data_IF_378223718327
#
_entry.id   IF_378223718327
#
_cell.length_a   1.000
_cell.length_b   1.000
_cell.length_c   1.000
_cell.angle_alpha   90.00
_cell.angle_beta   90.00
_cell.angle_gamma   90.00
#
_symmetry.space_group_name_H-M   'P 1'
#
loop_
_entity.id
_entity.type
_entity.pdbx_description
1 polymer ?
#
# COMPACT_ATOMS: atom_id res chain seq x y z
N UNK A 1 11.74 -18.08 -17.61
CA UNK A 1 12.59 -18.23 -16.75
C UNK A 1 12.20 -18.54 -15.16
N UNK A 2 11.44 -17.52 -14.95
CA UNK A 2 10.86 -17.11 -13.35
C UNK A 2 10.09 -17.98 -13.10
N UNK A 3 9.06 -18.35 -14.05
CA UNK A 3 8.07 -19.44 -12.77
C UNK A 3 8.38 -20.66 -13.20
N UNK A 4 8.95 -21.20 -14.13
CA UNK A 4 9.46 -22.88 -13.69
C UNK A 4 10.55 -22.69 -12.99
N UNK A 5 11.16 -21.86 -12.52
CA UNK A 5 11.88 -21.79 -11.56
C UNK A 5 11.41 -21.35 -10.09
N UNK A 6 10.63 -21.30 -9.92
CA UNK A 6 9.11 -20.95 -8.49
C UNK A 6 8.69 -22.35 -8.48
N UNK A 7 8.18 -22.45 -9.83
CA UNK A 7 7.35 -24.19 -9.46
C UNK A 7 8.35 -25.45 -9.40
N UNK A 8 9.65 -25.34 -9.90
CA UNK A 8 10.61 -26.24 -9.14
C UNK A 8 11.29 -26.02 -7.58
N UNK A 9 11.44 -24.80 -7.31
CA UNK A 9 11.42 -24.53 -5.84
C UNK A 9 10.29 -24.93 -4.87
N UNK A 10 8.88 -24.91 -4.93
CA UNK A 10 7.72 -25.75 -4.54
C UNK A 10 7.65 -26.98 -4.20
N UNK A 11 8.05 -27.86 -5.99
CA UNK A 11 8.07 -29.49 -5.79
C UNK A 11 9.57 -29.56 -5.13
N UNK A 12 10.81 -28.83 -4.95
CA UNK A 12 11.49 -29.30 -4.44
C UNK A 12 11.69 -29.45 -2.66
N UNK A 13 10.66 -28.24 -2.07
CA UNK A 13 10.09 -27.95 -0.49
C UNK A 13 9.47 -29.41 -0.54
N UNK A 14 8.36 -29.54 -1.06
CA UNK A 14 7.56 -30.71 -1.15
C UNK A 14 8.46 -32.36 -0.67
N UNK A 15 9.26 -31.96 -1.86
CA UNK A 15 10.18 -33.38 -1.64
C UNK A 15 10.43 -33.79 -0.27
N UNK A 16 11.00 -32.36 0.56
CA UNK A 16 11.31 -32.74 1.63
C UNK A 16 10.57 -32.65 3.08
N UNK A 17 9.51 -32.93 2.64
CA UNK A 17 8.50 -33.44 3.71
C UNK A 17 7.97 -31.88 4.38
N UNK A 18 7.41 -30.85 3.73
CA UNK A 18 6.92 -29.89 4.52
C UNK A 18 5.72 -29.70 4.22
N UNK A 19 4.80 -29.50 5.02
CA UNK A 19 3.07 -29.70 4.66
C UNK A 19 2.40 -28.82 3.85
N UNK A 20 3.51 -27.32 3.85
CA UNK A 20 2.86 -26.63 2.40
C UNK A 20 4.29 -25.62 2.05
N UNK A 21 4.25 -25.35 1.21
CA UNK A 21 5.05 -24.56 0.56
C UNK A 21 4.32 -23.34 -1.04
N UNK A 22 4.85 -22.48 -0.56
CA UNK A 22 4.60 -21.09 -1.68
C UNK A 22 5.85 -20.62 -2.46
N UNK A 23 5.64 -20.05 -3.39
CA UNK A 23 7.20 -19.24 -3.91
C UNK A 23 6.40 -17.89 -4.89
N UNK A 24 6.93 -17.18 -4.68
CA UNK A 24 6.50 -15.54 -5.28
C UNK A 24 8.18 -15.48 -6.20
N UNK A 25 7.67 -15.55 -7.38
CA UNK A 25 8.60 -15.04 -7.88
C UNK A 25 8.40 -13.62 -8.46
N UNK A 26 9.18 -12.31 -8.38
CA UNK A 26 9.03 -11.16 -9.44
C UNK A 26 10.09 -10.37 -9.96
N UNK A 27 9.42 -9.94 -10.74
CA UNK A 27 10.18 -8.96 -11.69
C UNK A 27 9.60 -7.47 -11.55
N UNK A 28 10.59 -6.56 -11.06
CA UNK A 28 10.09 -4.85 -10.89
C UNK A 28 10.87 -3.81 -11.99
N UNK A 29 10.49 -3.37 -12.69
CA UNK A 29 10.99 -2.19 -13.77
C UNK A 29 10.78 -0.89 -13.64
N UNK A 30 11.39 -0.09 -13.12
CA UNK A 30 11.23 1.22 -12.64
C UNK A 30 11.88 2.49 -13.08
N UNK A 31 11.29 3.08 -14.32
CA UNK A 31 12.04 4.40 -14.22
C UNK A 31 11.21 5.89 -13.80
N UNK A 32 12.06 6.84 -13.86
CA UNK A 32 11.52 8.19 -13.75
C UNK A 32 12.84 8.70 -13.54
N UNK A 33 12.36 10.33 -12.59
CA UNK A 33 13.17 11.57 -12.60
C UNK A 33 12.89 12.52 -11.74
N UNK A 34 13.72 12.76 -11.06
CA UNK A 34 13.55 13.90 -10.39
C UNK A 34 13.73 15.62 -11.01
N UNK A 35 13.16 16.55 -10.89
CA UNK A 35 13.42 17.60 -11.71
C UNK A 35 13.21 18.57 -10.77
N UNK A 36 14.43 19.58 -10.27
CA UNK A 36 14.11 20.68 -9.26
C UNK A 36 14.72 21.88 -10.34
N UNK A 37 13.49 22.76 -10.05
CA UNK A 37 14.20 24.35 -11.00
C UNK A 37 14.14 23.76 -12.35
N UNK A 38 13.79 23.62 -12.82
CA UNK A 38 13.62 23.32 -14.59
C UNK A 38 14.71 22.24 -14.98
N UNK A 39 15.36 21.82 -13.89
CA UNK A 39 16.96 21.23 -13.96
C UNK A 39 16.68 19.51 -13.70
N UNK A 40 16.80 18.42 -14.26
CA UNK A 40 16.90 17.04 -13.94
C UNK A 40 17.99 17.18 -12.96
N UNK A 41 17.63 16.55 -11.54
CA UNK A 41 19.07 15.79 -10.39
C UNK A 41 19.03 14.74 -10.29
N UNK A 42 17.58 13.67 -10.33
CA UNK A 42 18.05 12.58 -10.32
C UNK A 42 17.25 11.56 -11.81
N UNK A 43 18.08 10.71 -12.22
CA UNK A 43 17.19 9.81 -13.17
C UNK A 43 17.08 8.33 -11.90
N UNK A 44 16.15 8.13 -12.17
CA UNK A 44 15.90 6.68 -11.72
C UNK A 44 15.44 5.87 -12.13
N UNK A 45 16.32 4.29 -12.43
CA UNK A 45 16.31 3.28 -13.78
C UNK A 45 17.11 2.27 -12.44
N UNK A 46 15.42 1.32 -12.24
CA UNK A 46 15.87 -0.03 -11.48
C UNK A 46 15.65 -1.19 -12.29
N UNK A 47 15.50 -2.22 -12.08
CA UNK A 47 15.40 -3.58 -12.48
C UNK A 47 15.95 -4.84 -11.59
N UNK A 48 14.75 -5.21 -10.94
CA UNK A 48 15.04 -6.38 -9.90
C UNK A 48 14.19 -7.42 -10.44
N UNK A 49 14.80 -8.55 -9.98
CA UNK A 49 14.24 -9.65 -9.94
C UNK A 49 14.77 -10.94 -9.18
N UNK A 50 13.78 -11.80 -8.99
CA UNK A 50 14.24 -12.69 -7.64
C UNK A 50 13.00 -13.55 -7.25
N UNK A 51 13.01 -14.72 -6.41
CA UNK A 51 12.20 -15.24 -5.70
C UNK A 51 12.07 -15.14 -4.11
N UNK A 52 11.22 -15.19 -3.66
CA UNK A 52 10.73 -15.47 -2.40
C UNK A 52 10.14 -16.72 -2.16
N UNK A 53 10.81 -17.30 -1.19
CA UNK A 53 9.87 -18.88 -0.95
C UNK A 53 9.63 -19.67 0.80
N UNK A 54 8.29 -19.58 0.92
CA UNK A 54 7.74 -20.05 2.09
C UNK A 54 7.99 -21.39 2.12
N UNK A 55 7.95 -21.86 3.39
CA UNK A 55 7.90 -23.37 4.24
C UNK A 55 7.40 -23.52 4.79
N UNK A 56 6.07 -24.34 5.21
CA UNK A 56 5.59 -24.94 6.31
C UNK A 56 6.11 -26.27 6.75
N UNK A 57 7.15 -26.35 7.34
CA UNK A 57 7.47 -28.13 7.85
C UNK A 57 7.30 -27.82 9.92
N UNK A 58 6.36 -29.51 9.78
CA UNK A 58 6.32 -29.53 11.20
C UNK A 58 5.51 -28.34 12.06
N UNK A 59 4.99 -27.74 10.94
CA UNK A 59 3.78 -26.74 12.01
C UNK A 59 4.12 -25.33 12.34
N UNK A 60 5.39 -25.17 11.42
CA UNK A 60 6.48 -23.87 11.79
C UNK A 60 6.85 -23.35 10.18
N UNK A 61 7.09 -21.76 10.43
CA UNK A 61 7.33 -21.49 9.06
C UNK A 61 8.57 -20.87 8.50
N UNK A 62 9.42 -21.16 7.80
CA UNK A 62 10.85 -20.73 7.02
C UNK A 62 10.58 -19.73 6.10
N UNK A 63 11.34 -19.31 6.03
CA UNK A 63 11.33 -18.26 4.99
C UNK A 63 12.58 -18.19 3.96
N UNK A 64 12.89 -18.48 2.77
CA UNK A 64 14.46 -17.47 1.97
C UNK A 64 13.62 -16.81 0.63
N UNK A 65 14.80 -15.70 0.31
CA UNK A 65 14.55 -15.33 -0.56
C UNK A 65 16.04 -15.29 -1.16
N UNK A 66 16.10 -15.09 -2.65
CA UNK A 66 17.45 -14.93 -3.46
C UNK A 66 16.74 -14.41 -5.18
N UNK A 67 17.80 -13.72 -5.30
CA UNK A 67 18.11 -13.09 -7.00
C UNK A 67 18.91 -13.95 -7.37
N UNK A 68 19.61 -14.97 -6.95
CA UNK A 68 20.75 -15.57 -7.65
C UNK A 68 20.00 -17.24 -7.71
N UNK A 69 19.28 -17.39 -8.94
CA UNK A 69 18.89 -19.28 -8.71
C UNK A 69 19.52 -20.09 -8.58
N UNK A 70 21.17 -20.00 -8.44
CA UNK A 70 22.01 -21.41 -8.14
C UNK A 70 21.66 -21.49 -6.83
N UNK A 71 21.64 -21.05 -5.74
CA UNK A 71 20.94 -20.83 -4.59
C UNK A 71 19.69 -21.31 -3.98
N UNK A 72 19.37 -21.76 -5.20
CA UNK A 72 17.96 -21.66 -4.33
C UNK A 72 17.42 -22.95 -3.25
N UNK A 73 17.65 -24.11 -4.08
CA UNK A 73 17.67 -25.10 -3.37
C UNK A 73 18.49 -25.43 -1.82
N UNK A 74 19.75 -24.62 -1.81
CA UNK A 74 20.55 -24.68 -0.67
C UNK A 74 19.84 -24.11 -0.13
N UNK A 75 19.14 -23.01 0.28
CA UNK A 75 18.34 -21.98 0.58
C UNK A 75 17.27 -21.92 1.12
N UNK A 76 16.10 -22.90 0.12
CA UNK A 76 15.10 -23.71 0.82
C UNK A 76 15.57 -24.98 2.03
N UNK A 77 16.91 -25.47 1.35
CA UNK A 77 17.17 -26.73 2.65
C UNK A 77 17.26 -25.82 4.01
N UNK A 78 17.76 -25.01 3.99
CA UNK A 78 18.44 -23.79 5.12
C UNK A 78 17.08 -23.54 5.99
N UNK A 79 16.17 -22.86 5.38
CA UNK A 79 14.62 -22.79 5.66
C UNK A 79 14.29 -23.58 5.97
N UNK A 80 14.33 -24.76 5.61
CA UNK A 80 13.25 -25.94 6.24
C UNK A 80 14.12 -26.39 7.47
N UNK A 81 15.75 -26.33 7.53
CA UNK A 81 16.29 -26.50 8.71
C UNK A 81 15.87 -25.71 9.94
N UNK A 82 15.52 -24.47 9.74
CA UNK A 82 15.32 -23.14 10.43
C UNK A 82 13.97 -23.48 10.89
N UNK A 83 12.64 -23.62 10.20
CA UNK A 83 11.39 -23.90 10.26
C UNK A 83 11.44 -25.85 11.34
N UNK A 84 11.99 -26.11 10.95
CA UNK A 84 12.06 -27.95 12.11
C UNK A 84 12.57 -27.39 12.94
N UNK A 85 14.14 -26.38 13.43
CA UNK A 85 14.48 -26.19 14.70
C UNK A 85 13.24 -25.20 15.72
N UNK A 86 12.71 -24.36 14.69
CA UNK A 86 11.91 -23.76 15.54
C UNK A 86 10.51 -24.30 15.89
N UNK A 87 9.79 -24.81 14.54
CA UNK A 87 9.05 -26.24 15.57
C UNK A 87 9.11 -26.66 16.72
N UNK A 88 10.39 -26.97 17.34
CA UNK A 88 10.58 -27.53 18.68
C UNK A 88 10.10 -26.59 19.66
N UNK A 89 9.87 -25.67 19.61
CA UNK A 89 9.81 -24.43 20.87
C UNK A 89 8.21 -23.74 20.32
N UNK A 90 7.02 -24.05 19.64
CA UNK A 90 6.45 -23.51 19.27
C UNK A 90 4.78 -23.79 20.16
N UNK A 91 4.10 -22.82 20.28
CA UNK A 91 3.47 -22.54 21.21
C UNK A 91 2.13 -23.37 20.95
N UNK A 92 1.64 -23.40 19.70
CA UNK A 92 0.76 -24.00 18.86
C UNK A 92 1.56 -24.63 17.02
N UNK A 93 0.84 -25.59 16.35
CA UNK A 93 0.55 -25.69 15.30
C UNK A 93 0.34 -24.27 14.24
N UNK A 94 0.80 -24.25 13.11
CA UNK A 94 0.43 -22.93 12.28
C UNK A 94 -0.83 -24.37 11.65
N UNK A 95 -2.08 -23.43 11.34
CA UNK A 95 -2.84 -24.24 10.31
C UNK A 95 -3.60 -23.28 9.43
N UNK A 96 -3.07 -23.52 8.27
CA UNK A 96 -3.88 -22.93 7.17
C UNK A 96 -5.49 -22.94 7.21
N UNK A 97 -6.00 -22.03 6.67
CA UNK A 97 -7.89 -21.96 6.26
C UNK A 97 -7.10 -22.09 4.83
N UNK A 98 -8.09 -23.42 4.37
CA UNK A 98 -8.73 -23.18 3.03
C UNK A 98 -8.84 -22.25 2.57
N UNK A 99 -8.08 -22.42 0.93
CA UNK A 99 -8.67 -20.89 -0.34
C UNK A 99 -8.34 -22.02 -1.40
N UNK A 100 -9.49 -21.35 -2.32
CA UNK A 100 -9.60 -22.46 -3.75
C UNK A 100 -8.37 -22.36 -4.59
N UNK A 101 -8.23 -23.30 -4.75
CA UNK A 101 -6.70 -22.97 -5.96
C UNK A 101 -7.19 -22.68 -7.22
N UNK A 102 -6.05 -21.61 -7.75
CA UNK A 102 -6.26 -20.89 -9.28
C UNK A 102 -5.19 -20.98 -10.15
N UNK A 103 -5.27 -21.08 -11.19
CA UNK A 103 -4.36 -21.21 -12.28
C UNK A 103 -5.28 -19.64 -13.17
N UNK A 104 -4.28 -18.65 -12.96
CA UNK A 104 -4.44 -17.79 -13.60
C UNK A 104 -3.64 -16.64 -14.33
N UNK A 105 -3.75 -16.34 -15.17
CA UNK A 105 -2.85 -15.27 -15.81
C UNK A 105 -3.25 -13.59 -16.31
N UNK A 106 -2.90 -12.53 -15.61
CA UNK A 106 -3.98 -11.50 -15.32
C UNK A 106 -2.69 -10.56 -15.49
N UNK A 107 -3.05 -9.86 -16.76
CA UNK A 107 -2.28 -8.59 -17.39
C UNK A 107 -3.26 -7.25 -17.35
N UNK A 108 -2.88 -6.35 -16.40
CA UNK A 108 -3.62 -5.34 -16.39
C UNK A 108 -3.75 -4.55 -17.41
N UNK A 109 -4.79 -3.76 -18.18
CA UNK A 109 -4.43 -2.60 -19.34
C UNK A 109 -4.16 -1.45 -19.15
N UNK A 110 -3.42 -1.08 -19.91
CA UNK A 110 -2.82 0.20 -19.72
C UNK A 110 -3.25 1.12 -20.77
N UNK A 111 -3.51 1.97 -20.91
CA UNK A 111 -4.13 3.30 -21.75
C UNK A 111 -3.38 4.09 -22.34
N UNK A 112 -2.21 4.55 -21.67
CA UNK A 112 -1.10 5.25 -22.38
C UNK A 112 0.27 4.99 -22.16
N UNK A 113 0.94 4.57 -22.43
CA UNK A 113 2.27 4.53 -22.08
C UNK A 113 3.15 5.64 -21.65
N UNK A 114 3.78 5.25 -19.85
CA UNK A 114 4.45 6.19 -19.44
C UNK A 114 6.13 5.95 -19.65
N UNK A 115 6.36 6.58 -20.70
CA UNK A 115 7.83 6.19 -21.24
C UNK A 115 8.54 7.35 -21.03
N UNK A 116 9.52 7.67 -20.30
CA UNK A 116 10.42 8.55 -19.70
C UNK A 116 10.61 10.09 -20.90
N UNK A 117 10.11 9.64 -21.80
CA UNK A 117 10.08 10.87 -22.91
C UNK A 117 8.27 11.88 -22.44
N UNK A 118 7.43 10.47 -22.22
CA UNK A 118 6.03 11.45 -21.90
C UNK A 118 6.32 11.85 -20.76
N UNK A 119 6.76 10.86 -19.41
CA UNK A 119 6.83 11.44 -18.13
C UNK A 119 7.08 12.73 -18.12
N UNK A 120 8.40 12.76 -18.75
CA UNK A 120 9.34 14.28 -18.66
C UNK A 120 8.76 15.42 -19.02
N UNK A 121 7.75 15.41 -20.36
CA UNK A 121 6.82 16.26 -20.78
C UNK A 121 6.36 16.89 -19.93
N UNK A 122 5.02 15.90 -18.81
CA UNK A 122 3.99 16.48 -18.32
C UNK A 122 4.83 16.75 -17.15
N UNK A 123 6.10 16.16 -16.70
CA UNK A 123 6.60 16.89 -15.28
C UNK A 123 7.25 18.28 -15.34
N UNK A 124 7.80 18.14 -16.39
CA UNK A 124 8.52 19.93 -17.14
C UNK A 124 7.35 20.47 -17.20
N UNK A 125 6.22 20.22 -17.64
CA UNK A 125 5.51 21.00 -17.56
C UNK A 125 4.49 21.79 -15.97
N UNK A 126 4.19 20.84 -15.11
CA UNK A 126 4.32 20.80 -14.05
C UNK A 126 5.14 21.69 -13.40
N UNK A 127 6.43 21.61 -13.43
CA UNK A 127 7.53 22.18 -12.66
C UNK A 127 7.46 24.05 -13.39
N UNK A 128 7.43 23.88 -14.73
CA UNK A 128 6.77 25.38 -14.89
C UNK A 128 5.92 26.04 -14.16
N UNK A 129 4.49 25.31 -14.20
CA UNK A 129 3.89 25.75 -13.50
C UNK A 129 4.01 26.31 -12.47
N UNK A 130 4.40 26.03 -11.71
CA UNK A 130 4.83 25.65 -10.23
C UNK A 130 5.24 26.94 -9.88
N UNK A 131 6.52 27.13 -11.13
CA UNK A 131 7.76 28.42 -10.80
C UNK A 131 6.95 29.36 -11.08
N UNK A 132 6.05 29.39 -11.97
CA UNK A 132 5.62 30.51 -12.14
C UNK A 132 4.54 31.92 -11.27
N UNK A 133 5.09 31.12 -10.28
CA UNK A 133 4.79 32.05 -8.83
C UNK A 133 5.93 32.64 -8.44
N UNK A 134 6.36 33.80 -8.38
CA UNK A 134 7.77 34.58 -7.63
C UNK A 134 8.06 34.50 -6.49
N UNK A 135 6.80 34.03 -5.77
CA UNK A 135 7.19 33.38 -4.27
C UNK A 135 7.48 32.33 -3.92
N UNK A 136 7.34 31.09 -5.38
CA UNK A 136 8.05 30.16 -4.98
C UNK A 136 9.60 30.10 -5.07
N UNK A 137 10.67 29.60 -3.88
CA UNK A 137 11.79 29.99 -4.13
C UNK A 137 12.59 28.42 -4.92
N UNK A 138 11.70 26.86 -4.74
CA UNK A 138 12.16 26.16 -4.69
C UNK A 138 10.80 24.85 -5.40
N UNK A 139 10.61 24.38 -6.30
CA UNK A 139 9.79 23.29 -7.27
C UNK A 139 10.71 22.44 -7.15
N UNK A 140 10.11 21.10 -6.52
CA UNK A 140 10.28 19.76 -6.74
C UNK A 140 9.29 19.00 -7.43
N UNK A 141 9.66 18.30 -8.81
CA UNK A 141 8.69 17.49 -9.24
C UNK A 141 9.08 16.31 -9.44
N UNK A 142 8.60 15.10 -9.11
CA UNK A 142 8.94 13.68 -8.96
C UNK A 142 8.33 13.13 -10.20
N UNK A 143 8.42 12.11 -10.92
CA UNK A 143 7.76 11.06 -11.58
C UNK A 143 8.26 9.92 -12.02
N UNK A 144 6.99 8.96 -11.37
CA UNK A 144 7.94 7.72 -12.04
C UNK A 144 6.91 6.76 -12.23
N UNK A 145 7.03 5.97 -13.20
CA UNK A 145 6.58 4.37 -13.63
C UNK A 145 7.40 3.32 -13.33
N UNK A 146 6.27 2.27 -13.07
CA UNK A 146 6.64 0.79 -12.36
C UNK A 146 6.18 -0.14 -12.66
N UNK A 147 6.78 -1.15 -13.61
CA UNK A 147 5.98 -2.50 -14.32
C UNK A 147 6.54 -3.31 -13.54
N UNK A 148 5.41 -4.22 -13.02
CA UNK A 148 5.50 -5.30 -11.90
C UNK A 148 5.72 -6.48 -12.29
N UNK A 149 5.72 -8.09 -13.04
CA UNK A 149 5.80 -8.94 -13.04
C UNK A 149 5.32 -9.68 -11.65
N UNK A 150 4.77 -10.57 -11.31
CA UNK A 150 4.35 -11.31 -10.11
C UNK A 150 3.58 -12.57 -10.27
N UNK A 151 4.40 -13.88 -10.14
CA UNK A 151 4.19 -14.85 -10.49
C UNK A 151 3.85 -15.73 -8.93
N UNK A 152 3.13 -16.21 -8.41
CA UNK A 152 2.59 -17.07 -6.96
C UNK A 152 2.14 -18.20 -7.51
N UNK A 153 2.88 -19.32 -6.53
CA UNK A 153 2.68 -20.90 -7.28
C UNK A 153 2.72 -21.27 -5.82
N UNK A 154 2.16 -22.14 -5.86
CA UNK A 154 2.13 -22.92 -3.87
C UNK A 154 1.66 -24.18 -4.45
N UNK A 155 2.13 -25.36 -2.84
CA UNK A 155 2.22 -26.68 -3.54
C UNK A 155 0.72 -27.51 -3.00
N UNK A 156 -0.70 -26.39 -3.24
CA UNK A 156 -1.76 -27.13 -3.22
C UNK A 156 -2.25 -26.63 -4.48
N UNK A 157 -1.90 -26.45 -5.81
CA UNK A 157 -1.44 -26.61 -6.91
C UNK A 157 -1.96 -24.87 -7.68
N UNK A 158 -2.17 -23.70 -6.54
CA UNK A 158 -2.30 -22.19 -7.24
C UNK A 158 -1.46 -22.05 -8.33
N UNK A 159 -1.38 -21.52 -9.60
CA UNK A 159 -0.36 -20.72 -10.84
C UNK A 159 -0.83 -19.55 -10.84
N UNK A 160 -0.66 -18.51 -10.03
CA UNK A 160 -1.16 -16.88 -10.30
C UNK A 160 -0.29 -16.05 -10.61
N UNK A 161 -0.48 -15.72 -12.04
CA UNK A 161 0.59 -14.28 -12.52
C UNK A 161 -0.55 -12.89 -12.82
N UNK A 162 0.26 -11.73 -12.60
CA UNK A 162 -0.35 -10.50 -12.00
C UNK A 162 1.10 -9.76 -12.69
N UNK A 163 0.22 -8.83 -13.74
CA UNK A 163 1.52 -7.90 -14.50
C UNK A 163 1.00 -6.68 -14.23
N UNK A 164 1.27 -5.82 -13.82
CA UNK A 164 1.01 -3.87 -13.30
C UNK A 164 1.93 -3.12 -13.87
N UNK A 165 1.54 -1.68 -14.03
CA UNK A 165 2.14 -0.83 -13.81
C UNK A 165 1.31 0.46 -12.93
N UNK A 166 2.59 1.37 -12.24
CA UNK A 166 1.74 2.05 -11.61
C UNK A 166 2.97 3.07 -11.54
N UNK A 167 1.98 4.15 -11.71
CA UNK A 167 2.34 5.79 -12.92
C UNK A 167 2.52 6.70 -11.04
N UNK A 168 3.18 7.11 -10.56
CA UNK A 168 2.94 8.18 -9.64
C UNK A 168 3.53 9.71 -9.91
N UNK A 169 3.41 10.86 -10.10
CA UNK A 169 3.76 11.87 -9.67
C UNK A 169 3.63 12.78 -8.36
N UNK A 170 4.74 13.02 -8.12
CA UNK A 170 5.26 13.80 -6.86
C UNK A 170 5.07 15.25 -7.31
N UNK A 171 4.54 16.59 -6.37
CA UNK A 171 4.48 17.97 -7.00
C UNK A 171 4.77 18.42 -5.29
N UNK A 172 6.02 19.44 -5.33
CA UNK A 172 6.34 20.30 -4.49
C UNK A 172 6.88 21.69 -5.14
N UNK A 173 5.98 22.58 -3.77
CA UNK A 173 6.07 24.00 -3.68
C UNK A 173 6.84 24.38 -2.59
N UNK A 174 7.74 24.85 -2.69
CA UNK A 174 8.11 25.55 -1.37
C UNK A 174 8.31 27.17 -1.67
N UNK A 175 7.20 27.74 -0.69
CA UNK A 175 7.20 29.62 -1.12
C UNK A 175 8.32 30.43 -0.04
N UNK A 176 8.78 31.25 -0.29
CA UNK A 176 9.54 32.00 1.21
C UNK A 176 9.53 32.94 0.54
N UNK A 177 9.13 34.36 1.99
CA UNK A 177 9.25 35.41 2.05
C UNK A 177 9.00 36.32 3.43
N UNK A 178 10.25 37.38 3.46
CA UNK A 178 10.20 37.76 4.91
C UNK A 178 10.80 36.59 6.12
N UNK A 179 11.54 35.92 5.72
CA UNK A 179 12.19 35.24 6.44
C UNK A 179 11.13 33.65 7.10
N UNK A 180 10.19 33.58 6.29
CA UNK A 180 9.35 32.49 6.35
C UNK A 180 9.13 31.28 4.97
N UNK A 181 9.46 30.25 5.27
CA UNK A 181 9.31 29.28 4.30
C UNK A 181 8.16 28.21 4.66
N UNK A 182 6.84 27.96 3.72
CA UNK A 182 6.24 27.28 3.67
C UNK A 182 6.13 26.78 2.52
N UNK A 183 5.89 25.14 2.42
CA UNK A 183 5.63 23.90 1.70
C UNK A 183 4.36 23.30 1.21
N UNK A 184 3.81 22.63 0.27
CA UNK A 184 3.03 21.72 -0.14
C UNK A 184 3.96 21.27 -0.30
N UNK A 185 2.97 19.87 -0.58
CA UNK A 185 3.09 18.47 -1.31
C UNK A 185 2.59 17.76 -1.66
N UNK A 186 1.79 17.85 -3.31
CA UNK A 186 0.63 16.67 -3.48
C UNK A 186 1.04 15.73 -4.06
N UNK A 187 0.74 14.28 -4.11
CA UNK A 187 0.94 13.14 -4.77
C UNK A 187 -0.28 12.80 -6.03
N UNK A 188 -0.22 12.53 -7.19
CA UNK A 188 -1.10 11.99 -7.81
C UNK A 188 -0.66 10.85 -8.59
N UNK A 189 -1.35 9.58 -9.23
CA UNK A 189 -1.28 8.65 -9.62
C UNK A 189 -2.21 7.14 -9.34
N UNK A 190 -1.55 6.14 -9.72
CA UNK A 190 -2.46 4.95 -9.46
C UNK A 190 -1.84 4.08 -10.17
N UNK A 191 -2.11 2.74 -10.19
CA UNK A 191 -1.98 1.34 -11.10
C UNK A 191 -2.77 1.39 -12.49
N UNK A 192 -2.08 1.97 -13.38
CA UNK A 192 -2.03 2.14 -15.25
C UNK A 192 -1.02 2.83 -15.60
N UNK A 193 -0.66 3.00 -16.55
CA UNK A 193 0.25 3.81 -17.30
C UNK A 193 -0.47 5.47 -17.38
N UNK A 194 0.19 5.96 -18.34
CA UNK A 194 0.57 7.84 -18.32
C UNK A 194 -1.44 8.10 -17.72
N UNK A 195 -2.27 8.02 -18.45
CA UNK A 195 -3.05 7.98 -17.96
C UNK A 195 -3.87 8.65 -17.09
N UNK A 196 -3.00 7.81 -15.92
CA UNK A 196 -3.18 8.11 -14.61
C UNK A 196 -2.73 9.62 -14.13
N UNK A 197 -2.13 10.24 -14.81
CA UNK A 197 -1.33 11.71 -14.20
C UNK A 197 -1.88 12.83 -15.30
N UNK A 198 -3.06 12.14 -16.38
CA UNK A 198 -3.36 13.06 -17.15
C UNK A 198 -4.96 13.35 -17.78
N UNK A 199 -5.52 11.74 -17.59
CA UNK A 199 -6.78 11.62 -18.28
C UNK A 199 -7.95 11.26 -16.80
N UNK A 200 -7.30 11.16 -16.12
CA UNK A 200 -7.83 10.43 -14.83
C UNK A 200 -8.13 11.51 -13.68
N UNK A 201 -6.87 12.61 -13.88
CA UNK A 201 -6.80 13.89 -12.59
C UNK A 201 -6.22 14.86 -13.85
N UNK A 202 -6.67 16.18 -13.32
CA UNK A 202 -5.96 17.65 -14.14
C UNK A 202 -5.21 18.25 -13.38
N UNK A 203 -3.79 17.49 -14.05
CA UNK A 203 -2.48 17.87 -13.34
C UNK A 203 -1.95 19.17 -13.34
N UNK A 204 -2.30 19.60 -14.47
CA UNK A 204 -1.26 20.76 -14.63
C UNK A 204 -2.56 22.04 -13.67
N UNK A 205 -3.53 21.65 -13.36
CA UNK A 205 -4.18 22.28 -12.44
C UNK A 205 -3.87 22.11 -11.10
N UNK A 206 -3.55 21.33 -10.66
CA UNK A 206 -3.21 20.29 -9.74
C UNK A 206 -1.75 21.25 -9.29
N UNK A 207 -0.92 21.04 -10.42
CA UNK A 207 -0.19 21.62 -10.01
C UNK A 207 0.24 23.31 -9.88
N UNK A 208 -0.76 24.06 -10.10
CA UNK A 208 -1.14 25.46 -10.04
C UNK A 208 -1.51 25.93 -8.63
N UNK A 209 -2.50 24.62 -8.55
CA UNK A 209 -2.69 24.50 -7.15
C UNK A 209 -1.96 24.53 -6.23
N UNK A 210 -0.88 23.59 -5.94
CA UNK A 210 -0.06 23.07 -5.19
C UNK A 210 0.83 24.11 -5.22
N UNK A 211 1.05 25.08 -5.85
CA UNK A 211 2.07 26.61 -5.75
C UNK A 211 1.07 27.60 -4.96
N UNK A 212 -0.23 27.86 -5.41
CA UNK A 212 -0.99 28.87 -5.22
C UNK A 212 -1.17 28.63 -3.40
N UNK A 213 -1.37 27.38 -3.15
CA UNK A 213 -1.57 27.02 -1.19
C UNK A 213 -0.22 27.44 -0.57
N UNK A 214 1.08 26.61 -1.45
CA UNK A 214 2.00 27.05 -0.71
C UNK A 214 2.73 28.42 -0.35
N UNK A 215 2.43 29.33 -1.51
CA UNK A 215 2.09 31.00 -1.57
C UNK A 215 1.34 31.42 -0.32
N UNK A 216 -0.15 31.12 -0.35
CA UNK A 216 -0.90 31.18 0.63
C UNK A 216 -1.10 30.94 2.18
N UNK A 217 0.53 29.70 1.86
CA UNK A 217 0.66 29.80 3.58
C UNK A 217 1.45 30.65 4.20
N UNK A 218 2.04 31.47 3.38
CA UNK A 218 3.26 32.82 3.53
C UNK A 218 2.24 33.63 4.52
N UNK A 219 0.97 33.94 4.33
CA UNK A 219 -0.18 34.61 4.62
C UNK A 219 -0.94 33.70 5.84
N UNK A 220 -0.39 32.65 6.03
CA UNK A 220 -1.69 32.07 7.07
C UNK A 220 -1.49 32.60 8.40
N UNK A 221 -2.31 32.92 9.12
CA UNK A 221 -1.89 32.67 10.77
C UNK A 221 -2.12 31.49 11.42
N UNK A 222 -1.19 31.73 12.60
CA UNK A 222 -1.35 30.26 13.39
C UNK A 222 -2.34 29.96 13.91
N UNK A 223 -2.91 28.34 13.52
CA UNK A 223 -4.19 27.94 14.18
C UNK A 223 -4.11 28.17 15.69
N UNK A 224 -5.43 28.01 16.81
CA UNK A 224 -5.10 28.45 18.10
C UNK A 224 -5.24 26.85 18.57
N UNK A 225 -4.87 27.15 19.58
CA UNK A 225 -5.10 25.96 20.66
C UNK A 225 -6.24 26.11 21.21
N UNK A 226 -7.60 25.61 21.19
CA UNK A 226 -9.30 25.30 21.18
C UNK A 226 -9.92 24.18 21.27
N UNK A 227 -10.82 23.88 21.67
CA UNK A 227 -12.13 23.07 21.32
C UNK A 227 -12.67 23.62 19.95
N UNK A 228 -13.04 23.00 18.75
CA UNK A 228 -13.80 23.70 17.42
C UNK A 228 -14.09 22.30 17.40
N UNK A 229 -15.25 22.60 15.74
CA UNK A 229 -15.51 21.45 15.19
C UNK A 229 -14.79 21.77 14.24
N UNK A 230 -14.13 20.55 13.58
CA UNK A 230 -13.51 20.48 12.64
C UNK A 230 -13.99 19.78 11.64
N UNK A 231 -13.92 20.29 9.88
CA UNK A 231 -14.25 19.57 9.17
C UNK A 231 -13.11 18.65 8.08
N UNK A 232 -12.77 17.41 7.86
CA UNK A 232 -11.48 16.99 7.23
C UNK A 232 -11.71 16.66 5.81
N UNK A 233 -10.89 16.88 4.71
CA UNK A 233 -10.77 17.01 3.42
C UNK A 233 -10.33 15.05 3.22
N UNK A 234 -10.70 14.79 2.03
CA UNK A 234 -10.22 13.34 2.10
C UNK A 234 -8.72 13.01 2.24
N UNK A 235 -7.84 13.68 2.06
CA UNK A 235 -6.48 13.39 2.14
C UNK A 235 -5.96 12.96 3.43
N UNK A 236 -6.40 14.22 4.56
CA UNK A 236 -6.33 13.54 5.91
C UNK A 236 -7.22 12.62 6.30
N UNK A 237 -8.43 12.25 5.49
CA UNK A 237 -8.99 10.99 6.31
C UNK A 237 -8.74 9.81 6.12
N UNK A 238 -7.94 10.08 5.03
CA UNK A 238 -7.26 9.03 4.24
C UNK A 238 -5.74 8.49 5.39
N UNK A 239 -5.04 9.03 5.70
CA UNK A 239 -3.82 9.23 6.34
C UNK A 239 -5.00 8.51 7.54
N UNK A 240 -5.72 9.07 8.35
CA UNK A 240 -6.44 9.21 10.06
C UNK A 240 -6.69 7.85 9.81
N UNK A 241 -7.19 7.10 8.41
CA UNK A 241 -8.31 6.22 8.81
C UNK A 241 -6.86 4.79 8.50
N UNK A 242 -5.98 4.92 8.00
CA UNK A 242 -4.77 3.84 8.07
C UNK A 242 -4.20 3.78 9.33
N UNK A 243 -4.45 5.25 9.90
CA UNK A 243 -3.56 5.03 11.41
C UNK A 243 -4.65 4.40 12.17
N UNK A 244 -5.05 5.09 12.50
CA UNK A 244 -6.21 4.77 13.81
C UNK A 244 -7.17 3.46 13.65
N UNK A 245 -7.32 3.10 12.25
CA UNK A 245 -8.66 1.88 11.58
C UNK A 245 -7.82 0.64 11.24
N UNK A 246 -7.28 1.40 10.03
CA UNK A 246 -6.33 0.40 9.30
C UNK A 246 -5.08 -0.90 9.89
N UNK A 247 -4.28 -0.04 10.49
CA UNK A 247 -2.78 -0.78 11.22
C UNK A 247 -3.58 -1.78 12.23
N UNK A 248 -4.48 -1.17 13.08
CA UNK A 248 -5.50 -1.83 14.05
C UNK A 248 -6.35 -2.97 13.31
N UNK A 249 -6.49 -2.94 12.48
CA UNK A 249 -7.65 -4.16 11.68
C UNK A 249 -6.55 -4.99 11.13
N UNK A 250 -5.23 -5.12 11.17
CA UNK A 250 -4.55 -6.30 11.20
C UNK A 250 -4.29 -7.47 11.63
N UNK A 251 -5.32 -8.80 11.66
CA UNK A 251 -5.47 -9.49 12.59
C UNK A 251 -4.04 -9.95 13.32
N UNK A 252 -2.86 -9.85 12.61
CA UNK A 252 -1.12 -9.93 13.37
C UNK A 252 -0.91 -9.33 14.60
N UNK A 253 -1.32 -7.48 14.13
CA UNK A 253 -0.95 -6.87 15.46
C UNK A 253 -2.11 -7.16 16.59
N UNK A 254 -3.37 -7.77 16.18
CA UNK A 254 -4.78 -7.81 17.05
C UNK A 254 -4.19 -9.03 17.95
N UNK A 255 -3.57 -10.27 17.46
CA UNK A 255 -2.97 -11.18 18.19
C UNK A 255 -1.39 -10.64 18.19
N UNK A 256 -0.96 -9.72 18.47
CA UNK A 256 0.55 -8.78 19.41
C UNK A 256 1.56 -9.60 18.53
N UNK A 257 1.47 -10.04 17.21
CA UNK A 257 2.70 -10.54 16.27
C UNK A 257 3.72 -9.47 16.49
N UNK A 258 2.92 -8.34 16.24
CA UNK A 258 3.74 -7.09 15.51
C UNK A 258 4.28 -6.13 17.09
N UNK A 259 4.01 -6.64 17.97
CA UNK A 259 4.46 -5.75 19.74
C UNK A 259 5.64 -5.22 19.21
N UNK A 260 7.13 -6.25 19.26
CA UNK A 260 7.85 -5.30 19.60
C UNK A 260 8.78 -4.20 18.30
N UNK A 261 7.71 -4.11 17.16
CA UNK A 261 8.15 -3.80 15.67
C UNK A 261 7.36 -2.30 15.84
N UNK A 262 6.15 -2.53 16.00
CA UNK A 262 4.92 -1.61 15.21
C UNK A 262 3.63 -1.29 16.01
N UNK A 263 3.30 -2.18 17.20
CA UNK A 263 2.59 -1.95 18.45
C UNK A 263 1.91 -2.41 18.52
N UNK A 264 0.73 -2.86 19.24
CA UNK A 264 -0.88 -3.44 18.93
C UNK A 264 -2.06 -2.93 18.47
N UNK A 265 -2.77 -3.64 18.50
CA UNK A 265 -4.05 -3.00 18.16
C UNK A 265 -4.77 -2.41 19.71
N UNK A 266 -5.23 -1.04 19.21
CA UNK A 266 -6.22 -0.75 20.65
C UNK A 266 -7.54 -0.95 21.09
N UNK A 267 -7.73 -1.90 19.32
CA UNK A 267 -9.42 -2.25 19.80
C UNK A 267 -9.20 -4.20 19.83
N UNK A 268 -8.41 -4.65 19.98
CA UNK A 268 -8.20 -5.70 20.71
C UNK A 268 -8.67 -6.34 21.43
N UNK A 269 -10.13 -7.09 20.99
CA UNK A 269 -11.20 -7.77 21.91
C UNK A 269 -12.67 -6.88 21.90
N UNK A 270 -12.46 -6.23 20.94
CA UNK A 270 -13.57 -5.24 20.39
C UNK A 270 -14.49 -5.82 19.37
N UNK A 271 -14.07 -6.99 18.44
CA UNK A 271 -14.97 -7.32 17.74
C UNK A 271 -16.54 -8.05 18.00
N UNK A 272 -17.57 -6.95 17.46
CA UNK A 272 -18.58 -7.32 17.80
C UNK A 272 -19.30 -5.91 18.23
N UNK A 273 -18.44 -4.62 19.25
CA UNK A 273 -18.71 -3.76 20.13
C UNK A 273 -19.13 -2.72 18.80
N UNK A 274 -19.63 -1.16 19.80
CA UNK A 274 -19.34 -0.12 18.76
C UNK A 274 -18.18 0.51 19.35
N UNK A 275 -17.34 1.70 18.01
CA UNK A 275 -16.34 1.66 18.44
C UNK A 275 -16.63 3.05 17.92
N UNK A 276 -17.58 4.17 17.18
CA UNK A 276 -17.91 4.74 16.54
C UNK A 276 -19.27 5.43 16.32
N UNK A 277 -19.75 6.36 15.59
CA UNK A 277 -20.91 7.00 15.29
C UNK A 277 -21.42 5.91 14.30
N UNK A 278 -22.74 5.70 14.51
CA UNK A 278 -23.50 5.35 13.65
C UNK A 278 -23.20 5.34 12.25
N UNK A 279 -22.48 6.12 12.09
CA UNK A 279 -22.52 6.95 10.39
C UNK A 279 -21.25 6.54 9.87
N UNK A 280 -20.35 5.47 10.98
CA UNK A 280 -19.02 4.96 10.55
C UNK A 280 -18.78 3.79 10.16
N UNK A 281 -18.63 4.38 8.68
CA UNK A 281 -18.44 2.32 8.03
C UNK A 281 -16.62 2.88 7.37
N UNK A 282 -16.57 1.70 7.42
CA UNK A 282 -15.04 1.28 6.96
C UNK A 282 -14.70 0.20 6.27
N UNK A 283 -14.04 0.32 5.22
CA UNK A 283 -13.65 -1.16 4.14
C UNK A 283 -12.26 -0.81 4.20
N UNK A 284 -11.86 -2.34 3.77
CA UNK A 284 -10.38 -2.23 2.84
C UNK A 284 -11.19 -2.96 1.75
N UNK A 285 -10.74 -2.41 0.53
CA UNK A 285 -10.77 -3.23 -0.98
C UNK A 285 -10.07 -2.97 -2.08
N UNK A 286 -9.40 -4.55 -2.08
CA UNK A 286 -8.44 -4.64 -3.27
C UNK A 286 -9.13 -4.39 -4.77
N UNK A 287 -10.46 -4.41 -4.78
CA UNK A 287 -10.79 -4.53 -6.00
C UNK A 287 -11.26 -3.26 -6.74
N UNK A 288 -10.95 -2.44 -6.28
CA UNK A 288 -11.66 -1.08 -6.79
C UNK A 288 -9.85 -0.66 -7.84
N UNK A 289 -10.90 -0.82 -9.31
CA UNK A 289 -9.44 -0.54 -10.01
C UNK A 289 -8.85 1.03 -10.37
N UNK A 290 -7.72 0.41 -10.68
CA UNK A 290 -7.15 1.99 -11.04
C UNK A 290 -6.33 2.13 -9.36
N UNK A 291 -6.65 2.22 -8.29
CA UNK A 291 -5.91 2.44 -7.29
C UNK A 291 -4.50 1.86 -6.76
N UNK A 292 -3.79 2.34 -6.57
CA UNK A 292 -2.28 1.47 -6.06
C UNK A 292 -2.47 0.23 -5.50
N UNK A 293 -3.89 0.16 -4.06
CA UNK A 293 -3.82 -0.84 -3.80
C UNK A 293 -4.82 -2.19 -4.36
N UNK A 294 -5.41 -2.23 -5.81
CA UNK A 294 -5.73 -2.96 -6.26
C UNK A 294 -4.86 -3.79 -6.94
N UNK A 295 -5.52 -5.08 -6.43
CA UNK A 295 -4.74 -6.83 -6.91
C UNK A 295 -5.90 -7.53 -6.65
N UNK A 296 -5.90 -8.69 -7.91
CA UNK A 296 -6.97 -10.09 -7.49
C UNK A 296 -6.68 -10.66 -7.11
N UNK A 297 -5.00 -11.41 -6.67
CA UNK A 297 -4.93 -12.09 -5.69
C UNK A 297 -3.17 -11.51 -5.10
N UNK A 298 -4.35 -12.08 -3.72
CA UNK A 298 -2.72 -11.41 -2.38
C UNK A 298 -1.42 -12.16 -2.67
N UNK A 299 -0.66 -12.45 -1.84
CA UNK A 299 0.93 -13.01 -1.54
C UNK A 299 0.52 -14.50 -1.12
N UNK A 300 -1.17 -14.71 -0.91
CA UNK A 300 -1.14 -16.13 -0.43
C UNK A 300 -1.68 -16.89 -1.13
N UNK A 301 -2.96 -15.89 -2.37
CA UNK A 301 -3.11 -16.47 -3.50
C UNK A 301 -4.66 -16.93 -3.18
N UNK A 302 -4.91 -15.93 -2.15
CA UNK A 302 -6.88 -15.55 -1.89
C UNK A 302 -7.03 -14.23 -2.57
N UNK A 303 -8.55 -14.92 -3.39
CA UNK A 303 -9.05 -13.78 -4.34
C UNK A 303 -9.16 -12.75 -3.60
N UNK A 304 -8.90 -11.79 -4.25
CA UNK A 304 -9.44 -9.98 -3.36
C UNK A 304 -11.29 -9.94 -3.81
N UNK A 305 -11.33 -9.50 -2.46
CA UNK A 305 -13.00 -9.31 -2.22
C UNK A 305 -13.17 -7.51 -1.54
N UNK A 306 -14.01 -7.01 -1.69
CA UNK A 306 -14.34 -5.86 -0.29
C UNK A 306 -14.43 -6.48 0.84
N UNK A 307 -14.11 -6.27 1.68
CA UNK A 307 -13.88 -6.22 3.40
C UNK A 307 -14.41 -5.31 3.57
N UNK A 308 -15.53 -5.44 4.56
CA UNK A 308 -16.29 -4.65 6.05
C UNK A 308 -15.59 -4.70 7.32
N UNK A 309 -14.77 -3.82 7.46
CA UNK A 309 -14.18 -3.77 8.71
C UNK A 309 -14.84 -3.17 9.96
N UNK A 310 -15.85 -1.79 9.69
CA UNK A 310 -16.82 -1.58 10.66
C UNK A 310 -17.53 -1.01 10.03
N UNK A 311 -19.32 -1.78 10.83
CA UNK A 311 -20.42 -1.49 10.08
C UNK A 311 -21.82 -0.65 11.30
N UNK A 312 -21.79 0.04 10.60
CA UNK A 312 -23.14 1.16 11.24
C UNK A 312 -22.46 2.02 13.14
N UNK A 313 -20.94 2.05 13.02
CA UNK A 313 -20.15 1.96 14.17
C UNK A 313 -19.84 0.87 14.98
N UNK A 314 -20.16 -0.50 14.24
CA UNK A 314 -19.55 -1.89 15.60
C UNK A 314 -18.54 -1.94 14.14
N UNK A 315 -17.09 -2.33 15.10
CA UNK A 315 -16.67 -3.38 14.30
C UNK A 315 -16.76 -4.93 14.37
N UNK A 316 -16.88 -5.24 13.13
CA UNK A 316 -17.17 -6.30 12.64
C UNK A 316 -16.51 -7.70 12.29
N UNK A 317 -15.24 -7.22 11.79
CA UNK A 317 -14.18 -7.98 10.93
C UNK A 317 -12.48 -7.11 11.47
N UNK A 318 -11.72 -8.37 10.74
CA UNK A 318 -10.10 -7.85 10.69
C UNK A 318 -10.18 -8.10 9.42
N UNK A 319 -8.76 -7.97 9.25
CA UNK A 319 -7.73 -8.63 7.76
C UNK A 319 -7.22 -9.56 8.32
N UNK A 320 -7.09 -10.75 7.40
CA UNK A 320 -6.70 -12.13 7.42
C UNK A 320 -5.96 -12.36 6.43
N UNK A 321 -4.66 -13.02 6.93
CA UNK A 321 -4.12 -14.20 6.66
C UNK A 321 -4.62 -15.57 6.43
N UNK A 322 -4.41 -16.57 6.00
CA UNK A 322 -4.90 -17.88 5.70
C UNK A 322 -4.65 -18.00 7.24
N UNK A 323 -3.41 -18.45 8.05
CA UNK A 323 -2.85 -18.64 9.46
C UNK A 323 -4.04 -17.95 10.48
N UNK A 324 -4.27 -16.24 10.61
CA UNK A 324 -5.09 -15.54 11.27
C UNK A 324 -6.45 -16.02 11.00
N UNK A 325 -7.06 -16.49 9.92
CA UNK A 325 -8.23 -16.84 9.31
C UNK A 325 -8.86 -18.15 10.02
N UNK A 326 -7.85 -19.18 10.33
CA UNK A 326 -7.85 -20.07 11.28
C UNK A 326 -8.05 -19.73 12.63
N UNK A 327 -7.03 -19.35 13.03
CA UNK A 327 -7.22 -18.64 14.60
C UNK A 327 -8.49 -17.78 14.93
N UNK A 328 -9.54 -17.10 13.99
CA UNK A 328 -10.30 -16.33 14.35
C UNK A 328 -11.72 -16.86 14.31
N UNK A 329 -11.46 -17.92 13.39
CA UNK A 329 -12.22 -19.16 12.80
C UNK A 329 -13.56 -18.36 11.66
N UNK A 330 -12.82 -17.57 11.45
CA UNK A 330 -12.75 -16.60 9.91
C UNK A 330 -12.48 -17.54 8.97
N UNK A 331 -12.62 -16.56 7.49
CA UNK A 331 -12.43 -16.53 6.00
C UNK A 331 -10.75 -15.81 5.69
N UNK A 332 -10.14 -16.30 5.28
CA UNK A 332 -9.02 -15.42 4.63
C UNK A 332 -9.61 -14.15 3.27
N UNK A 333 -9.17 -13.48 3.49
CA UNK A 333 -9.77 -12.41 3.08
C UNK A 333 -9.11 -11.02 2.15
N UNK A 334 -8.02 -12.00 1.65
CA UNK A 334 -7.08 -11.15 0.42
C UNK A 334 -6.29 -10.22 1.04
N UNK A 335 -5.38 -9.95 2.64
CA UNK A 335 -4.82 -9.32 2.94
C UNK A 335 -3.87 -9.33 3.23
N UNK A 336 -2.91 -10.15 2.80
CA UNK A 336 -1.78 -10.93 2.68
C UNK A 336 -0.98 -10.09 1.68
N UNK A 337 0.31 -9.56 2.16
CA UNK A 337 1.29 -8.47 1.16
C UNK A 337 2.69 -8.67 1.72
N UNK A 338 3.29 -8.67 0.13
CA UNK A 338 4.78 -8.21 0.41
C UNK A 338 4.92 -6.70 -0.37
N UNK A 339 5.82 -6.43 0.20
CA UNK A 339 6.90 -5.17 -0.53
C UNK A 339 7.51 -5.58 -1.73
N UNK A 340 8.57 -6.94 -1.56
CA UNK A 340 8.94 -7.30 -2.60
C UNK A 340 9.46 -9.09 -2.58
N UNK A 341 9.70 -9.61 -3.25
CA UNK A 341 9.89 -10.98 -3.12
C UNK A 341 11.33 -11.38 -2.24
N UNK A 342 11.78 -10.32 -2.14
CA UNK A 342 12.81 -10.04 -0.73
C UNK A 342 12.32 -10.89 0.92
N UNK A 343 11.00 -10.65 0.83
CA UNK A 343 10.17 -10.18 2.71
C UNK A 343 9.27 -11.06 2.33
N UNK A 344 8.75 -12.20 3.53
CA UNK A 344 7.86 -12.68 3.83
C UNK A 344 6.80 -11.78 3.92
N UNK A 345 5.62 -11.67 3.50
CA UNK A 345 4.28 -11.34 3.54
C UNK A 345 4.08 -11.17 4.75
N UNK A 346 3.09 -10.14 5.15
CA UNK A 346 2.21 -10.10 6.57
C UNK A 346 0.57 -9.28 5.95
N UNK A 347 -0.20 -9.51 6.93
CA UNK A 347 -1.11 -8.50 6.92
C UNK A 347 -1.01 -7.39 6.60
N UNK A 348 -1.95 -7.05 5.38
CA UNK A 348 -1.53 -5.31 5.35
C UNK A 348 -3.14 -5.12 4.47
N UNK A 349 -2.88 -3.63 4.57
CA UNK A 349 -4.13 -2.80 3.96
C UNK A 349 -4.39 -2.62 2.56
N UNK A 350 -5.17 -2.92 1.68
CA UNK A 350 -4.93 -2.56 0.34
C UNK A 350 -5.31 -1.37 0.07
N UNK A 351 -6.80 -0.89 0.26
CA UNK A 351 -7.59 0.36 -0.11
C UNK A 351 -8.82 0.63 0.96
N UNK A 352 -7.83 1.50 2.39
CA UNK A 352 -8.65 1.14 3.35
C UNK A 352 -9.66 2.44 3.52
N UNK A 353 -10.64 2.60 3.38
CA UNK A 353 -11.30 4.05 3.52
C UNK A 353 -12.51 4.25 4.37
N UNK A 354 -13.08 5.39 4.79
CA UNK A 354 -14.43 5.58 5.38
C UNK A 354 -15.30 5.75 3.97
N UNK A 355 -16.58 4.93 4.11
CA UNK A 355 -17.16 4.75 3.14
C UNK A 355 -17.85 6.57 2.42
N UNK A 356 -18.52 6.89 2.25
CA UNK A 356 -19.30 8.20 1.48
C UNK A 356 -20.12 7.70 2.42
N UNK A 357 -20.91 8.69 3.12
CA UNK A 357 -21.92 9.41 3.66
C UNK A 357 -22.64 10.26 2.82
N UNK A 358 -23.48 10.70 2.91
CA UNK A 358 -25.46 11.24 2.27
C UNK A 358 -25.26 13.17 2.17
N UNK A 359 -23.93 13.30 2.79
CA UNK A 359 -23.55 14.76 3.01
C UNK A 359 -22.83 15.53 1.82
N UNK A 360 -23.27 16.56 1.34
CA UNK A 360 -22.31 17.35 0.29
C UNK A 360 -21.31 17.63 1.15
N UNK A 361 -19.90 17.69 0.54
CA UNK A 361 -19.46 18.73 1.29
C UNK A 361 -19.48 19.65 1.18
N UNK A 362 -19.96 20.47 0.56
CA UNK A 362 -19.69 22.32 0.77
C UNK A 362 -21.12 22.74 1.85
N UNK A 363 -22.00 21.56 2.30
CA UNK A 363 -22.91 21.55 2.98
C UNK A 363 -22.34 21.38 4.66
N UNK A 364 -21.46 20.69 4.86
CA UNK A 364 -20.44 20.43 5.75
C UNK A 364 -19.94 21.19 5.99
N UNK A 365 -19.13 22.18 4.98
CA UNK A 365 -18.43 23.24 5.61
C UNK A 365 -19.48 24.69 6.16
N UNK A 366 -20.62 24.51 5.29
CA UNK A 366 -21.45 25.93 5.53
C UNK A 366 -22.27 25.53 7.16
N UNK A 367 -22.42 24.22 7.42
CA UNK A 367 -22.79 23.83 8.87
C UNK A 367 -21.96 24.42 10.13
N UNK A 368 -20.85 24.50 9.56
CA UNK A 368 -19.56 24.33 10.77
C UNK A 368 -19.63 26.54 10.99
N UNK A 369 -20.13 26.92 11.78
CA UNK A 369 -20.42 28.35 11.46
C UNK A 369 -18.70 28.64 12.38
N UNK A 370 -18.11 27.75 12.64
CA UNK A 370 -16.62 28.64 13.69
C UNK A 370 -16.16 27.02 13.78
N UNK A 371 -14.83 27.13 12.95
CA UNK A 371 -14.19 25.85 13.08
C UNK A 371 -13.00 25.66 12.55
N UNK A 372 -12.58 24.59 11.68
CA UNK A 372 -11.58 24.43 10.77
C UNK A 372 -11.86 23.87 9.81
N UNK A 373 -10.97 23.73 8.49
CA UNK A 373 -10.88 23.20 7.60
C UNK A 373 -9.93 22.30 7.56
N UNK A 374 -9.94 21.17 8.04
CA UNK A 374 -8.29 20.70 7.91
C UNK A 374 -7.99 20.30 6.46
N UNK A 375 -7.09 20.43 5.92
CA UNK A 375 -6.52 19.78 4.81
C UNK A 375 -5.06 19.42 4.09
N UNK A 376 -4.76 18.60 3.27
CA UNK A 376 -3.60 18.14 3.31
C UNK A 376 -2.93 17.65 4.61
N UNK A 377 -1.54 16.71 4.01
CA UNK A 377 -0.59 16.35 4.90
C UNK A 377 0.46 16.67 5.08
N UNK A 378 1.35 17.06 5.99
CA UNK A 378 2.19 17.77 6.22
C UNK A 378 3.35 16.58 6.99
N UNK A 379 2.91 15.78 7.42
CA UNK A 379 3.33 14.26 8.40
C UNK A 379 2.81 12.86 8.13
N UNK A 380 3.45 12.03 7.71
CA UNK A 380 2.74 10.70 7.24
C UNK A 380 2.64 10.18 8.38
N UNK A 381 2.39 10.53 9.40
CA UNK A 381 2.03 9.35 10.84
C UNK A 381 1.27 10.21 11.64
N UNK A 382 -0.01 9.75 12.20
CA UNK A 382 -0.26 10.29 13.92
C UNK A 382 0.38 9.70 15.02
N UNK A 383 1.06 8.89 14.74
CA UNK A 383 1.81 8.21 15.39
C UNK A 383 3.24 8.73 16.12
N UNK A 384 3.19 9.65 16.69
CA UNK A 384 4.90 10.45 16.56
C UNK A 384 4.52 10.53 18.48
N UNK A 385 5.01 9.72 18.95
CA UNK A 385 5.20 9.86 20.69
C UNK A 385 6.34 8.60 21.01
#
# INVERSE_FOLDING_TARGET
>A
MSRERAEKAVLFAQSQGCSYCDARSEIIEKHGFVIENGHIEHVITRHESGIGIRVLCDGAWGFYSTSDATKIDNGITDAIKAAKHYSQKKKSNVVLAEIPSATQDIKYKIKKEATPDSLGKVAFDCDRIIRGNKKITKSIVSASSSTISKYFVNSEGAKIMQEFSDTIMDLTAIAHQDGLTQSINTTEGGRGGLEKITDDVEIFSIAKETSDRAVKLLDAKPAKEEKATVVMNPDFVALLTHEILGHPSEADRVLGKEMAWAGGAWWSGMLGKQIGSKNLNVIDDPTIKGNLGWYDYDDEGTKSQRNQIVKDGNLVDHMYSRETASIFNKKPNASMRATSYRFMPLIRMACTCIEKGDWDPQEMVKDVKNGYLISNMKIPSIDMR
#
